data_IF_319101303203
#
_entry.id   IF_319101303203
#
_cell.length_a   1.000
_cell.length_b   1.000
_cell.length_c   1.000
_cell.angle_alpha   90.00
_cell.angle_beta   90.00
_cell.angle_gamma   90.00
#
_symmetry.space_group_name_H-M   'P 1'
#
loop_
_entity.id
_entity.type
_entity.pdbx_description
1 polymer ?
#
# COMPACT_ATOMS: atom_id res chain seq x y z
N UNK A 1 0.84 29.08 3.02
CA UNK A 1 -0.99 29.57 3.10
C UNK A 1 -0.83 28.96 2.19
N UNK A 2 -2.42 28.29 2.10
CA UNK A 2 -3.37 27.89 1.20
C UNK A 2 -4.43 28.37 1.27
N UNK A 3 -4.59 29.36 0.16
CA UNK A 3 -5.33 30.44 -0.19
C UNK A 3 -6.55 29.86 -0.76
N UNK A 4 -6.74 28.90 -0.99
CA UNK A 4 -7.97 27.93 -1.66
C UNK A 4 -7.96 26.67 -0.53
N UNK A 5 -7.72 26.69 0.56
CA UNK A 5 -7.72 25.02 1.49
C UNK A 5 -9.02 24.93 2.03
N UNK A 6 -9.99 25.93 2.01
CA UNK A 6 -11.06 25.93 2.81
C UNK A 6 -12.62 25.27 1.48
N UNK A 7 -11.70 25.62 0.18
CA UNK A 7 -12.46 25.19 -1.05
C UNK A 7 -13.19 23.86 -1.45
N UNK A 8 -14.25 23.26 -2.00
CA UNK A 8 -14.14 21.82 -2.40
C UNK A 8 -13.62 22.48 -3.95
N UNK A 9 -12.82 21.06 -4.70
CA UNK A 9 -12.07 20.99 -5.85
C UNK A 9 -12.99 21.45 -7.11
N UNK A 10 -14.25 20.89 -6.75
CA UNK A 10 -15.40 21.13 -7.68
C UNK A 10 -15.52 22.87 -8.01
N UNK A 11 -15.59 23.46 -6.79
CA UNK A 11 -15.73 25.07 -6.32
C UNK A 11 -14.96 25.48 -6.96
N UNK A 12 -13.27 25.22 -6.58
CA UNK A 12 -12.48 26.07 -7.26
C UNK A 12 -12.10 25.29 -8.69
N UNK A 13 -13.07 24.32 -9.42
CA UNK A 13 -12.55 24.50 -10.91
C UNK A 13 -13.49 25.26 -11.64
N UNK A 14 -14.61 25.68 -10.92
CA UNK A 14 -15.77 26.52 -11.54
C UNK A 14 -14.98 27.92 -11.44
N UNK A 15 -14.97 28.42 -9.91
CA UNK A 15 -13.74 29.30 -9.80
C UNK A 15 -12.78 29.78 -11.09
N UNK A 16 -12.23 28.87 -11.04
CA UNK A 16 -10.83 29.04 -12.73
C UNK A 16 -11.23 29.20 -14.44
N UNK A 17 -13.04 28.65 -13.80
CA UNK A 17 -13.25 28.71 -15.34
C UNK A 17 -14.01 29.88 -15.24
N UNK A 18 -14.69 30.44 -14.42
CA UNK A 18 -15.28 32.20 -14.73
C UNK A 18 -14.01 32.98 -14.26
N UNK A 19 -12.83 32.42 -13.78
CA UNK A 19 -11.92 33.72 -14.33
C UNK A 19 -11.23 33.10 -15.44
N UNK A 20 -11.60 32.16 -15.86
CA UNK A 20 -11.02 32.26 -18.01
C UNK A 20 -9.48 31.79 -17.45
N UNK A 21 -9.21 30.71 -16.89
CA UNK A 21 -8.22 30.46 -16.16
C UNK A 21 -7.81 29.10 -17.36
N UNK A 22 -6.83 29.24 -18.24
CA UNK A 22 -6.60 27.91 -19.60
C UNK A 22 -6.45 26.25 -18.50
N UNK A 23 -6.18 26.34 -17.56
CA UNK A 23 -5.85 25.40 -16.62
C UNK A 23 -7.59 24.72 -16.19
N UNK A 24 -8.46 25.71 -16.03
CA UNK A 24 -9.64 25.27 -15.67
C UNK A 24 -10.14 23.84 -16.22
N UNK A 25 -10.21 22.58 -17.55
CA UNK A 25 -10.60 21.77 -18.20
C UNK A 25 -9.41 21.04 -18.49
N UNK A 26 -8.15 21.16 -17.59
CA UNK A 26 -7.05 20.05 -17.58
C UNK A 26 -7.35 19.00 -16.54
N UNK A 27 -6.98 18.02 -17.39
CA UNK A 27 -7.55 16.29 -16.93
C UNK A 27 -6.54 16.60 -15.47
N UNK A 28 -7.35 16.30 -14.93
CA UNK A 28 -5.87 15.78 -13.57
C UNK A 28 -5.09 14.00 -14.06
N UNK A 29 -3.96 14.58 -13.50
CA UNK A 29 -2.74 14.07 -13.35
C UNK A 29 -3.02 12.66 -12.64
N UNK A 30 -3.56 11.43 -13.96
CA UNK A 30 -3.86 10.05 -12.86
C UNK A 30 -2.71 8.91 -12.64
N UNK A 31 -1.18 8.89 -11.83
CA UNK A 31 -0.20 8.51 -12.44
C UNK A 31 0.60 8.53 -11.41
N UNK A 32 2.24 7.69 -11.32
CA UNK A 32 2.96 8.28 -10.69
C UNK A 32 3.24 9.22 -10.90
N UNK A 33 4.19 10.03 -10.30
CA UNK A 33 4.16 11.74 -11.06
C UNK A 33 5.44 11.46 -11.67
N UNK A 34 6.47 10.84 -11.40
CA UNK A 34 7.86 10.74 -11.90
C UNK A 34 8.13 9.44 -12.83
N UNK A 35 6.90 8.35 -13.58
CA UNK A 35 6.88 7.38 -14.56
C UNK A 35 6.56 8.30 -15.85
N UNK A 36 5.80 8.92 -15.75
CA UNK A 36 5.09 9.68 -17.12
C UNK A 36 3.77 8.89 -17.52
N UNK A 37 3.44 8.54 -18.69
CA UNK A 37 2.36 7.94 -18.94
C UNK A 37 2.55 6.36 -19.49
N UNK A 38 3.65 5.98 -18.77
CA UNK A 38 4.62 3.98 -18.58
C UNK A 38 3.21 3.32 -17.70
N UNK A 39 2.91 2.68 -18.47
CA UNK A 39 2.46 1.78 -17.78
C UNK A 39 3.10 1.01 -16.63
N UNK A 40 3.06 0.54 -15.21
CA UNK A 40 3.24 0.14 -14.12
C UNK A 40 4.33 -0.99 -14.54
N UNK A 41 3.93 -1.69 -15.17
CA UNK A 41 4.35 -3.24 -15.70
C UNK A 41 5.15 -2.59 -16.87
N UNK A 42 5.15 -1.99 -17.75
CA UNK A 42 6.58 -1.51 -18.80
C UNK A 42 7.34 -1.07 -17.81
N UNK A 43 6.73 -0.41 -17.08
CA UNK A 43 8.33 0.70 -16.30
C UNK A 43 9.07 -0.69 -15.37
N UNK A 44 8.59 -1.72 -15.15
CA UNK A 44 9.05 -2.59 -13.95
C UNK A 44 9.80 -3.61 -15.10
N UNK A 45 9.05 -3.67 -16.42
CA UNK A 45 10.09 -4.46 -17.75
C UNK A 45 10.90 -3.63 -18.04
N UNK A 46 11.80 -2.69 -17.85
CA UNK A 46 12.83 -2.11 -17.82
C UNK A 46 13.71 -2.18 -16.81
N UNK A 47 13.26 -2.99 -15.76
CA UNK A 47 14.70 -3.22 -14.65
C UNK A 47 14.59 -4.23 -14.53
N UNK A 48 13.96 -5.94 -14.55
CA UNK A 48 13.40 -7.09 -14.22
C UNK A 48 12.96 -7.83 -15.29
N UNK A 49 14.01 -8.46 -15.80
CA UNK A 49 13.73 -9.15 -16.97
C UNK A 49 12.62 -10.52 -16.54
N UNK A 50 12.02 -10.34 -17.49
CA UNK A 50 10.56 -11.42 -17.58
C UNK A 50 10.67 -12.61 -17.24
N UNK A 51 10.65 -13.23 -15.60
CA UNK A 51 10.67 -14.63 -15.84
C UNK A 51 9.13 -15.26 -15.33
N UNK A 52 9.45 -16.04 -16.84
CA UNK A 52 7.82 -16.96 -16.96
C UNK A 52 7.34 -18.24 -15.27
N UNK A 53 6.45 -18.27 -14.85
CA UNK A 53 6.01 -18.94 -13.53
C UNK A 53 4.79 -19.36 -13.53
N UNK A 54 4.60 -20.83 -12.71
CA UNK A 54 2.69 -20.86 -12.85
C UNK A 54 2.51 -20.07 -11.99
N UNK A 55 0.82 -19.76 -12.37
CA UNK A 55 -0.47 -19.42 -11.77
C UNK A 55 -1.30 -20.42 -11.18
N UNK A 56 -1.17 -21.12 -9.79
CA UNK A 56 -1.76 -22.13 -9.31
C UNK A 56 -2.97 -21.89 -8.47
N UNK A 57 -3.69 -22.79 -8.27
CA UNK A 57 -5.22 -21.98 -7.55
C UNK A 57 -4.86 -22.56 -6.21
N UNK A 58 -5.05 -22.27 -4.74
CA UNK A 58 -4.29 -22.50 -3.73
C UNK A 58 -5.44 -23.36 -3.34
N UNK A 59 -6.29 -23.40 -3.72
CA UNK A 59 -7.33 -24.72 -2.67
C UNK A 59 -7.27 -25.98 -3.66
N UNK A 60 -7.15 -26.44 -4.85
CA UNK A 60 -6.88 -27.69 -5.48
C UNK A 60 -5.80 -27.71 -5.94
N UNK A 61 -4.20 -26.48 -6.16
CA UNK A 61 -3.28 -27.03 -6.48
C UNK A 61 -3.16 -27.07 -7.97
N UNK A 62 -4.34 -27.03 -8.37
CA UNK A 62 -4.48 -26.78 -9.96
C UNK A 62 -3.42 -25.72 -10.51
N UNK A 63 -2.47 -26.15 -11.81
CA UNK A 63 -2.01 -24.68 -12.89
C UNK A 63 -3.04 -24.69 -13.50
N UNK A 64 -3.48 -22.99 -13.51
CA UNK A 64 -4.18 -22.21 -13.97
C UNK A 64 -3.83 -21.39 -15.54
N UNK A 65 -2.65 -20.94 -14.90
CA UNK A 65 -2.12 -20.33 -16.35
C UNK A 65 -0.50 -20.42 -16.06
N UNK A 66 -0.13 -19.03 -17.02
CA UNK A 66 1.51 -18.89 -16.41
C UNK A 66 1.53 -17.22 -16.39
N UNK A 67 2.44 -16.81 -15.86
CA UNK A 67 2.65 -15.21 -15.68
C UNK A 67 4.04 -14.78 -15.86
N UNK A 68 4.40 -13.90 -16.40
CA UNK A 68 5.44 -13.06 -16.99
C UNK A 68 6.77 -12.40 -16.08
N UNK A 69 6.64 -13.18 -14.39
CA UNK A 69 7.21 -13.05 -13.35
C UNK A 69 6.26 -12.48 -11.77
N UNK A 70 6.52 -13.49 -11.09
CA UNK A 70 5.69 -13.28 -9.55
C UNK A 70 5.83 -12.04 -9.24
N UNK A 71 6.50 -11.37 -9.65
CA UNK A 71 7.40 -9.60 -9.10
C UNK A 71 6.23 -8.75 -9.33
N UNK A 72 5.95 -8.65 -10.48
CA UNK A 72 4.82 -8.12 -11.55
C UNK A 72 3.58 -8.33 -10.45
N UNK A 73 2.93 -9.23 -9.77
CA UNK A 73 1.76 -9.15 -9.37
C UNK A 73 1.87 -8.78 -7.82
N UNK A 74 0.46 -7.66 -7.87
CA UNK A 74 0.44 -7.74 -6.22
C UNK A 74 -0.74 -8.46 -5.61
N UNK A 75 -0.35 -8.77 -4.22
CA UNK A 75 -2.00 -9.40 -3.53
C UNK A 75 -3.09 -8.44 -3.38
N UNK A 76 -4.03 -9.65 -4.30
CA UNK A 76 -5.52 -8.47 -4.06
C UNK A 76 -5.54 -8.25 -5.47
N UNK A 77 -4.81 -8.18 -6.40
CA UNK A 77 -4.71 -7.91 -7.73
C UNK A 77 -5.94 -8.96 -8.33
N UNK A 78 -6.30 -8.23 -9.71
CA UNK A 78 -7.84 -9.40 -10.14
C UNK A 78 -7.54 -9.32 -11.62
N UNK A 79 -6.61 -8.13 -12.35
CA UNK A 79 -6.77 -8.13 -13.85
C UNK A 79 -4.93 -8.26 -13.98
N UNK A 80 -4.97 -8.64 -15.58
CA UNK A 80 -3.64 -9.18 -16.24
C UNK A 80 -3.25 -10.58 -15.41
N UNK A 81 -4.49 -11.07 -15.31
CA UNK A 81 -3.66 -12.82 -14.67
C UNK A 81 -4.24 -13.65 -16.02
N UNK A 82 -2.92 -13.96 -16.68
CA UNK A 82 -3.44 -14.96 -18.05
C UNK A 82 -3.77 -16.54 -17.78
N UNK A 83 -4.61 -16.61 -17.43
CA UNK A 83 -5.31 -17.99 -16.89
C UNK A 83 -5.63 -19.35 -17.81
N UNK A 84 -5.71 -18.83 -19.45
CA UNK A 84 -6.10 -19.26 -20.07
C UNK A 84 -7.43 -19.68 -19.99
N UNK A 85 -7.86 -20.98 -20.65
CA UNK A 85 -9.32 -21.65 -20.30
C UNK A 85 -10.17 -21.39 -19.03
N UNK A 86 -9.21 -21.54 -17.90
CA UNK A 86 -9.72 -21.71 -16.83
C UNK A 86 -10.91 -20.46 -16.38
N UNK A 87 -10.78 -19.14 -17.36
CA UNK A 87 -11.69 -17.98 -17.40
C UNK A 87 -12.88 -18.21 -18.40
N UNK A 88 -12.82 -18.91 -19.24
CA UNK A 88 -13.90 -19.32 -20.50
C UNK A 88 -14.52 -20.36 -20.26
N UNK A 89 -15.94 -20.27 -20.13
CA UNK A 89 -16.88 -21.32 -19.83
C UNK A 89 -17.64 -21.01 -19.22
N UNK A 90 -18.91 -22.02 -19.34
CA UNK A 90 -20.16 -21.94 -17.79
C UNK A 90 -19.27 -21.33 -16.64
N UNK A 91 -18.49 -21.53 -15.94
CA UNK A 91 -17.42 -21.65 -14.62
C UNK A 91 -17.04 -20.58 -14.89
N UNK A 92 -17.14 -19.60 -15.50
CA UNK A 92 -16.30 -18.41 -15.67
C UNK A 92 -17.15 -17.57 -14.20
N UNK A 93 -17.59 -17.76 -13.25
CA UNK A 93 -18.55 -17.17 -12.21
C UNK A 93 -17.56 -16.19 -11.42
N UNK A 94 -16.69 -16.37 -10.32
CA UNK A 94 -16.12 -15.36 -9.73
C UNK A 94 -15.07 -15.19 -10.17
N UNK A 95 -14.20 -14.15 -10.12
CA UNK A 95 -13.05 -13.48 -10.50
C UNK A 95 -12.05 -14.28 -9.44
N UNK A 96 -10.79 -14.43 -10.09
CA UNK A 96 -9.59 -15.26 -9.35
C UNK A 96 -9.06 -13.55 -8.59
N UNK A 97 -8.58 -13.59 -7.43
CA UNK A 97 -7.65 -12.97 -6.56
C UNK A 97 -6.12 -13.48 -6.80
N UNK A 98 -5.19 -12.57 -6.72
CA UNK A 98 -3.79 -13.09 -6.02
C UNK A 98 -4.05 -13.05 -4.74
N UNK A 99 -3.89 -14.30 -3.93
CA UNK A 99 -3.94 -14.42 -2.81
C UNK A 99 -2.53 -14.47 -1.64
N UNK A 100 -1.81 -15.65 -2.27
CA UNK A 100 -0.30 -15.45 -2.11
C UNK A 100 0.84 -15.21 -3.46
N UNK A 101 1.78 -15.04 -2.82
CA UNK A 101 3.54 -15.09 -4.04
C UNK A 101 4.52 -15.49 -3.40
N UNK A 102 4.81 -16.21 -4.11
CA UNK A 102 6.50 -16.64 -3.68
C UNK A 102 7.45 -16.52 -4.87
N UNK A 103 8.03 -15.35 -4.33
CA UNK A 103 9.25 -14.70 -5.01
C UNK A 103 10.37 -15.46 -5.38
N UNK A 104 10.75 -16.43 -4.46
CA UNK A 104 11.83 -17.91 -4.61
C UNK A 104 11.49 -18.67 -5.93
N UNK A 105 10.14 -19.08 -5.40
CA UNK A 105 9.65 -20.00 -6.14
C UNK A 105 9.69 -19.81 -7.80
N UNK A 106 8.88 -18.56 -7.80
CA UNK A 106 8.64 -17.35 -8.83
C UNK A 106 6.90 -18.08 -9.32
N UNK A 107 6.08 -18.22 -7.95
CA UNK A 107 4.84 -18.88 -7.86
C UNK A 107 3.93 -17.53 -7.74
N UNK A 108 2.65 -17.57 -8.85
CA UNK A 108 1.53 -17.02 -8.10
C UNK A 108 0.26 -17.69 -7.78
N UNK A 109 0.02 -17.60 -6.59
CA UNK A 109 -1.93 -18.66 -5.79
C UNK A 109 -2.75 -17.69 -6.01
N UNK A 110 -3.48 -17.81 -6.49
CA UNK A 110 -4.90 -17.56 -7.00
C UNK A 110 -5.80 -18.53 -6.11
N UNK A 111 -7.18 -17.13 -5.67
CA UNK A 111 -8.12 -17.78 -5.52
C UNK A 111 -9.77 -17.06 -5.80
N UNK A 112 -10.53 -17.91 -6.06
CA UNK A 112 -11.99 -17.14 -6.06
C UNK A 112 -12.34 -16.92 -5.02
N UNK A 113 -12.13 -17.47 -3.70
CA UNK A 113 -12.64 -17.32 -2.30
C UNK A 113 -11.86 -15.85 -1.77
N UNK A 114 -13.19 -14.88 -1.62
CA UNK A 114 -12.74 -13.83 -1.00
C UNK A 114 -12.32 -13.75 0.25
N UNK A 115 -12.40 -14.78 0.90
CA UNK A 115 -12.46 -15.03 2.76
C UNK A 115 -11.52 -15.90 2.86
N UNK A 116 -10.99 -15.87 1.97
CA UNK A 116 -9.27 -16.40 2.14
C UNK A 116 -8.56 -15.82 3.37
N UNK A 117 -8.13 -16.75 3.91
CA UNK A 117 -7.77 -16.10 5.39
C UNK A 117 -6.30 -15.33 5.25
N UNK A 118 -5.48 -15.74 3.93
CA UNK A 118 -4.68 -15.14 3.78
C UNK A 118 -4.77 -13.51 2.74
N UNK A 119 -6.20 -13.31 2.61
CA UNK A 119 -6.64 -11.90 2.75
C UNK A 119 -6.84 -11.04 3.45
N UNK A 120 -6.98 -11.59 5.04
CA UNK A 120 -7.41 -10.94 6.17
C UNK A 120 -6.59 -11.46 7.16
N UNK A 121 -6.19 -10.33 7.70
CA UNK A 121 -5.52 -9.74 8.98
C UNK A 121 -6.06 -9.08 10.35
N UNK A 122 -5.79 -9.54 11.42
CA UNK A 122 -6.18 -8.66 12.65
C UNK A 122 -4.80 -8.39 13.07
N UNK A 123 -3.34 -8.14 12.48
CA UNK A 123 -2.28 -7.72 12.61
C UNK A 123 -1.42 -7.46 11.19
N UNK A 124 -0.36 -6.57 11.70
CA UNK A 124 0.25 -6.30 10.52
C UNK A 124 1.88 -5.77 11.18
N UNK A 125 2.92 -6.05 10.82
CA UNK A 125 3.72 -5.77 11.20
C UNK A 125 4.74 -4.55 10.42
N UNK A 126 5.28 -3.68 10.89
CA UNK A 126 5.90 -2.47 10.04
C UNK A 126 7.29 -2.52 10.33
N UNK A 127 7.92 -1.79 9.34
CA UNK A 127 9.54 -1.52 9.14
C UNK A 127 9.05 0.47 9.12
N UNK A 128 10.73 0.76 9.21
CA UNK A 128 10.93 2.18 9.43
C UNK A 128 9.54 3.46 10.34
N UNK A 129 8.77 2.93 11.45
CA UNK A 129 8.00 3.40 12.21
C UNK A 129 8.34 4.44 12.68
N UNK A 130 7.53 5.65 12.60
CA UNK A 130 7.99 7.26 12.51
C UNK A 130 6.86 8.18 13.45
N UNK A 131 7.35 8.42 14.75
CA UNK A 131 6.19 8.94 15.06
C UNK A 131 7.06 10.44 15.58
N UNK A 132 5.77 11.41 15.44
CA UNK A 132 6.02 13.11 15.98
C UNK A 132 5.16 12.80 17.32
N UNK A 133 6.32 13.44 18.04
CA UNK A 133 5.86 14.07 19.47
C UNK A 133 5.37 15.83 19.17
N UNK A 134 5.24 16.11 20.02
CA UNK A 134 4.43 17.86 20.39
C UNK A 134 6.43 18.54 20.09
N UNK A 135 6.57 18.73 19.69
CA UNK A 135 8.12 19.36 19.55
C UNK A 135 9.17 18.63 18.60
N UNK A 136 8.73 17.45 18.13
CA UNK A 136 9.98 16.50 17.12
C UNK A 136 9.33 15.87 16.22
N UNK A 137 10.47 14.84 15.82
CA UNK A 137 10.48 13.82 14.82
C UNK A 137 11.21 12.35 16.06
N UNK A 138 10.54 11.54 16.26
CA UNK A 138 11.63 10.25 16.91
C UNK A 138 11.53 9.55 15.57
N UNK A 139 12.92 9.16 15.79
CA UNK A 139 13.26 7.96 14.30
C UNK A 139 12.65 6.56 15.03
N UNK A 140 12.64 5.73 15.01
CA UNK A 140 12.76 4.32 15.04
C UNK A 140 13.89 4.13 14.69
N UNK A 141 14.44 3.28 15.68
CA UNK A 141 15.86 2.49 14.83
C UNK A 141 15.64 1.92 13.56
N UNK A 142 16.43 2.55 12.36
CA UNK A 142 16.29 2.01 11.80
C UNK A 142 17.91 0.57 11.36
N UNK A 143 17.42 -1.07 11.57
CA UNK A 143 18.61 -1.61 11.41
C UNK A 143 19.33 -2.00 9.94
N UNK A 144 20.33 -1.17 9.51
CA UNK A 144 20.92 -1.03 8.47
C UNK A 144 21.66 -0.96 7.14
N UNK A 145 20.91 1.10 7.55
CA UNK A 145 21.33 1.96 6.43
C UNK A 145 22.19 2.28 7.23
N UNK A 146 23.34 2.78 6.44
CA UNK A 146 24.67 3.72 7.30
C UNK A 146 24.08 5.37 6.48
N UNK A 147 23.45 5.64 7.97
CA UNK A 147 22.84 7.32 7.54
C UNK A 147 23.86 8.58 7.24
N UNK A 148 23.61 9.00 6.47
CA UNK A 148 25.05 10.06 5.72
C UNK A 148 24.33 11.05 7.33
N UNK A 149 25.37 11.75 8.29
CA UNK A 149 25.89 13.05 8.80
C UNK A 149 24.44 13.85 8.85
N UNK A 150 23.39 13.73 9.51
CA UNK A 150 22.27 14.98 9.96
C UNK A 150 22.34 15.22 11.68
N UNK A 151 23.16 16.45 11.61
CA UNK A 151 23.99 17.16 12.86
C UNK A 151 22.68 16.69 14.31
N UNK A 152 23.50 16.07 15.07
CA UNK A 152 23.00 15.27 15.87
C UNK A 152 22.52 16.64 17.11
N UNK A 153 20.91 16.81 17.15
CA UNK A 153 20.37 17.36 18.28
C UNK A 153 20.01 16.79 19.67
N UNK A 154 21.22 17.19 20.38
CA UNK A 154 20.98 16.08 21.69
C UNK A 154 19.92 15.84 22.51
N UNK A 155 18.83 16.85 22.11
CA UNK A 155 17.44 16.44 22.89
C UNK A 155 16.48 15.21 22.44
N UNK A 156 17.18 14.45 21.73
CA UNK A 156 16.16 13.33 21.30
C UNK A 156 16.23 12.04 21.84
N UNK A 157 16.93 11.63 23.09
CA UNK A 157 16.74 10.32 23.79
C UNK A 157 15.38 9.83 24.13
N UNK A 158 14.77 9.67 23.11
CA UNK A 158 13.37 8.92 22.75
C UNK A 158 12.63 7.84 22.93
N UNK A 159 13.86 6.48 22.76
CA UNK A 159 13.49 5.21 22.09
C UNK A 159 13.04 4.16 23.64
N UNK A 160 12.50 5.10 24.65
CA UNK A 160 11.74 4.29 25.23
C UNK A 160 9.95 4.50 25.37
N UNK A 161 9.29 5.22 24.99
CA UNK A 161 7.97 5.50 24.39
C UNK A 161 7.09 4.07 23.56
N UNK A 162 7.60 3.57 23.16
CA UNK A 162 7.46 2.62 21.83
C UNK A 162 6.78 1.34 22.55
N UNK A 163 7.54 0.78 23.74
CA UNK A 163 6.85 -0.12 24.58
C UNK A 163 5.19 0.03 24.87
N UNK A 164 5.03 1.14 25.07
CA UNK A 164 3.58 1.03 25.61
C UNK A 164 2.48 1.32 24.41
N UNK A 165 1.10 0.64 24.55
CA UNK A 165 0.60 0.73 23.69
C UNK A 165 -0.58 1.78 22.98
N UNK A 166 0.03 2.53 21.72
CA UNK A 166 -0.57 3.77 21.50
C UNK A 166 -2.09 3.13 20.70
N UNK A 167 -2.54 4.07 21.03
CA UNK A 167 -4.19 3.97 20.18
C UNK A 167 -4.04 4.99 19.23
N UNK A 168 -4.58 4.80 17.87
CA UNK A 168 -4.01 5.11 16.75
C UNK A 168 -4.92 5.03 15.63
N UNK A 169 -5.47 6.28 14.54
CA UNK A 169 -6.66 5.67 13.76
C UNK A 169 -5.06 5.65 12.56
N UNK A 170 -5.82 4.46 11.34
CA UNK A 170 -4.55 4.13 10.67
C UNK A 170 -5.25 4.19 9.06
N UNK A 171 -4.59 5.05 8.28
CA UNK A 171 -4.73 5.04 6.70
C UNK A 171 -3.75 4.37 6.43
N UNK A 172 -4.05 2.90 5.55
CA UNK A 172 -3.77 1.59 5.27
C UNK A 172 -3.55 2.34 3.42
N UNK A 173 -4.38 3.22 2.65
CA UNK A 173 -4.01 3.19 1.89
C UNK A 173 -4.68 5.06 1.22
N UNK A 174 -4.55 5.56 0.21
CA UNK A 174 -5.01 6.61 -0.12
C UNK A 174 -6.45 7.33 -0.31
N UNK A 175 -7.39 8.11 0.38
CA UNK A 175 -8.48 7.87 0.58
C UNK A 175 -9.30 7.03 1.37
N UNK A 176 -8.65 6.17 1.67
CA UNK A 176 -9.41 4.87 2.40
C UNK A 176 -9.70 5.70 3.42
N UNK A 177 -11.05 4.99 4.39
CA UNK A 177 -11.84 5.29 5.98
C UNK A 177 -10.20 4.77 6.64
N UNK A 178 -10.34 6.15 7.57
CA UNK A 178 -8.92 5.83 9.17
C UNK A 178 -9.81 4.24 9.67
N UNK A 179 -8.06 3.31 10.53
CA UNK A 179 -9.48 2.68 10.92
C UNK A 179 -8.27 2.09 12.72
N UNK A 180 -9.49 2.13 13.22
CA UNK A 180 -8.90 2.27 14.77
C UNK A 180 -8.13 1.02 15.02
N UNK A 181 -6.80 1.27 15.18
CA UNK A 181 -5.77 -0.16 16.12
C UNK A 181 -4.87 0.64 16.98
N UNK A 182 -4.04 -0.47 17.57
CA UNK A 182 -3.11 -0.11 18.79
C UNK A 182 -1.82 -0.73 18.11
N UNK A 183 -1.11 0.67 18.36
CA UNK A 183 0.52 0.76 17.60
C UNK A 183 1.32 0.02 19.00
N UNK A 184 1.76 -1.15 19.11
CA UNK A 184 2.88 -1.72 19.66
C UNK A 184 4.35 -2.10 19.54
N UNK A 185 4.46 -1.04 19.36
CA UNK A 185 6.24 -1.45 18.82
C UNK A 185 6.15 -1.06 17.49
N UNK A 186 6.43 -2.22 16.65
CA UNK A 186 6.50 -2.42 15.31
C UNK A 186 5.30 -3.01 14.50
N UNK A 187 4.20 -2.99 15.69
CA UNK A 187 3.26 -4.06 15.08
C UNK A 187 1.76 -3.49 15.72
N UNK A 188 0.72 -3.39 14.31
CA UNK A 188 -0.29 -2.85 14.77
C UNK A 188 -1.79 -3.86 14.52
N UNK A 189 -2.55 -3.62 15.57
CA UNK A 189 -3.16 -4.75 16.06
C UNK A 189 -4.54 -4.48 15.90
N UNK A 190 -5.38 -4.60 14.98
CA UNK A 190 -7.02 -4.26 14.60
C UNK A 190 -7.74 -4.86 15.38
N UNK A 191 -8.75 -4.36 15.91
CA UNK A 191 -10.12 -5.16 16.74
C UNK A 191 -10.46 -5.78 15.48
N UNK A 192 -10.85 -5.66 14.65
CA UNK A 192 -11.55 -6.38 13.74
C UNK A 192 -10.41 -6.76 12.66
N UNK A 193 -11.18 -7.87 11.97
CA UNK A 193 -10.17 -8.42 10.26
C UNK A 193 -10.49 -7.63 9.46
N UNK A 194 -9.30 -6.92 8.82
CA UNK A 194 -8.98 -6.03 7.55
C UNK A 194 -8.63 -6.40 6.35
N UNK A 195 -9.14 -5.82 5.35
CA UNK A 195 -8.23 -6.52 4.40
C UNK A 195 -6.66 -6.33 4.49
N UNK A 196 -5.87 -7.09 4.42
CA UNK A 196 -4.44 -7.33 4.21
C UNK A 196 -3.63 -6.72 2.92
N UNK A 197 -3.17 -5.14 3.34
CA UNK A 197 -2.61 -4.23 2.44
C UNK A 197 -1.20 -5.27 1.89
N UNK A 198 -0.78 -4.60 0.43
CA UNK A 198 0.74 -5.30 0.10
C UNK A 198 1.86 -4.29 0.85
N UNK A 199 2.71 -5.53 0.95
CA UNK A 199 4.11 -5.30 2.10
C UNK A 199 4.46 -4.09 1.04
N UNK A 200 5.26 -3.15 1.47
CA UNK A 200 5.70 -1.70 0.76
C UNK A 200 4.90 -0.91 0.83
N UNK A 201 3.58 -0.70 1.63
CA UNK A 201 2.89 -0.02 1.52
C UNK A 201 3.08 0.99 2.68
N UNK A 202 2.85 2.65 2.50
CA UNK A 202 2.90 2.95 4.12
C UNK A 202 1.15 3.09 4.47
N UNK A 203 1.57 2.68 6.08
CA UNK A 203 0.71 3.00 7.29
C UNK A 203 0.89 4.35 7.96
N UNK A 204 -0.65 4.83 7.97
CA UNK A 204 -0.65 6.44 8.11
C UNK A 204 -0.87 6.69 9.14
N UNK A 205 -0.54 7.43 10.90
CA UNK A 205 -1.11 6.77 12.00
C UNK A 205 -1.66 8.60 12.14
N UNK A 206 -3.36 8.62 12.57
CA UNK A 206 -3.63 9.69 13.08
C UNK A 206 -4.09 9.52 14.63
N UNK A 207 -4.13 10.84 15.26
CA UNK A 207 -4.79 11.12 16.44
C UNK A 207 -6.17 12.31 15.75
N UNK A 208 -7.40 11.73 15.78
CA UNK A 208 -8.12 13.29 15.44
C UNK A 208 -7.59 13.20 13.91
N UNK A 209 -7.57 14.41 13.87
CA UNK A 209 -6.98 15.40 12.23
C UNK A 209 -5.57 15.26 11.98
N UNK A 210 -4.73 15.00 13.23
CA UNK A 210 -3.89 15.50 13.22
C UNK A 210 -2.76 13.88 12.51
N UNK A 211 -2.11 14.12 11.49
CA UNK A 211 -1.12 13.04 10.91
C UNK A 211 0.21 13.10 12.50
N UNK A 212 0.12 12.05 13.24
CA UNK A 212 1.25 11.56 14.03
C UNK A 212 2.38 10.92 13.91
N UNK A 213 2.21 10.42 12.21
CA UNK A 213 3.57 9.18 12.11
C UNK A 213 3.13 8.40 10.93
N UNK A 214 4.06 7.11 10.74
CA UNK A 214 3.76 6.41 9.86
C UNK A 214 4.83 5.13 10.40
N UNK A 215 5.00 4.09 9.38
CA UNK A 215 5.56 2.72 8.71
C UNK A 215 5.15 2.11 7.30
N UNK A 216 5.95 1.90 7.18
CA UNK A 216 5.99 0.34 5.91
C UNK A 216 5.47 -0.57 6.55
N UNK A 217 4.46 -1.13 5.86
CA UNK A 217 4.46 -2.60 6.19
C UNK A 217 5.17 -3.72 5.52
N UNK A 218 5.68 -4.44 6.59
CA UNK A 218 6.58 -5.49 6.28
C UNK A 218 5.69 -6.87 5.54
N UNK A 219 4.87 -7.10 6.44
CA UNK A 219 4.32 -8.12 5.93
C UNK A 219 2.73 -8.79 6.15
#
# INVERSE_FOLDING_TARGET
LFPIGDMLKKDVKKLAEEKGLDNAYKKESMGVCFVGEVGMEDFLKEYFEPNPGPIIEIETGKELGLHEGAIFYTIGQRHGLDLGSANKGADAGLPYYVVKKDITKNIVYVSRNLNAEDLWTTELELEDVILREAGGINLVEHKGVAQPELRSNPACSGSARLNSPLRVDVRLRHRAPLIPAILKGNKLIFEKEIKRPAAGQSAVFYQGDICIGGGIISS
#
